data_IF_165661436708
#
_entry.id   IF_165661436708
#
_cell.length_a   1.000
_cell.length_b   1.000
_cell.length_c   1.000
_cell.angle_alpha   90.00
_cell.angle_beta   90.00
_cell.angle_gamma   90.00
#
_symmetry.space_group_name_H-M   'P 1'
#
loop_
_entity.id
_entity.type
_entity.pdbx_description
1 polymer ?
#
# COMPACT_ATOMS: atom_id res chain seq x y z
N UNK A 1 -11.75 28.21 -26.45
CA UNK A 1 -12.80 26.91 -26.11
C UNK A 1 -12.14 26.12 -24.40
N UNK A 2 -13.09 26.39 -23.50
CA UNK A 2 -12.56 25.84 -22.29
C UNK A 2 -13.22 23.83 -22.69
N UNK A 3 -12.25 23.95 -21.26
CA UNK A 3 -12.48 22.66 -20.12
C UNK A 3 -14.07 21.24 -20.96
N UNK A 4 -12.94 20.08 -21.17
CA UNK A 4 -13.67 19.06 -20.36
C UNK A 4 -12.73 17.90 -20.14
N UNK A 5 -12.53 17.75 -18.89
CA UNK A 5 -12.12 16.89 -17.79
C UNK A 5 -12.22 15.31 -18.43
N UNK A 6 -11.40 14.93 -18.95
CA UNK A 6 -10.78 13.27 -18.45
C UNK A 6 -9.97 13.46 -17.29
N UNK A 7 -11.02 13.61 -16.27
CA UNK A 7 -11.01 13.13 -14.58
C UNK A 7 -11.37 11.71 -13.90
N UNK A 8 -11.34 10.92 -15.10
CA UNK A 8 -11.69 9.60 -14.39
C UNK A 8 -10.97 9.07 -12.98
N UNK A 9 -12.16 9.57 -11.81
CA UNK A 9 -11.40 9.44 -10.81
C UNK A 9 -10.88 7.77 -10.71
N UNK A 10 -9.75 7.73 -10.10
CA UNK A 10 -9.34 6.45 -10.41
C UNK A 10 -9.71 5.04 -9.00
N UNK A 11 -10.20 4.12 -9.77
CA UNK A 11 -10.79 2.97 -9.11
C UNK A 11 -10.14 2.51 -7.42
N UNK A 12 -10.63 3.36 -6.27
CA UNK A 12 -10.94 3.08 -5.31
C UNK A 12 -10.07 1.26 -4.85
N UNK A 13 -8.69 1.22 -4.24
CA UNK A 13 -8.66 -0.14 -3.95
C UNK A 13 -9.12 -0.39 -2.46
N UNK A 14 -9.45 -1.76 -2.36
CA UNK A 14 -9.85 -2.59 -1.05
C UNK A 14 -9.01 -2.84 -0.46
N UNK A 15 -8.96 -2.82 1.05
CA UNK A 15 -8.05 -3.18 2.07
C UNK A 15 -7.13 -4.60 1.65
N UNK A 16 -8.36 -5.66 1.25
CA UNK A 16 -8.03 -6.91 1.21
C UNK A 16 -6.87 -6.79 -0.22
N UNK A 17 -6.72 -5.89 -1.26
CA UNK A 17 -6.04 -6.01 -1.99
C UNK A 17 -4.93 -5.21 -2.04
N UNK A 18 -4.54 -4.06 -1.28
CA UNK A 18 -3.49 -3.72 -0.70
C UNK A 18 -2.87 -5.40 0.78
N UNK A 19 -3.81 -5.51 0.83
CA UNK A 19 -2.86 -6.44 2.10
C UNK A 19 -2.39 -7.85 0.56
N UNK A 20 -3.18 -8.52 0.01
CA UNK A 20 -1.98 -9.13 -1.09
C UNK A 20 -1.26 -8.66 -1.85
N UNK A 21 -1.40 -7.12 -1.94
CA UNK A 21 0.33 -6.58 -2.96
C UNK A 21 1.34 -6.59 -1.36
N UNK A 22 1.01 -6.21 -0.49
CA UNK A 22 2.37 -6.13 0.66
C UNK A 22 2.51 -7.57 0.51
N UNK A 23 1.99 -8.83 0.75
CA UNK A 23 2.52 -10.39 0.81
C UNK A 23 2.92 -10.50 -0.10
N UNK A 24 3.03 -10.32 -1.58
CA UNK A 24 3.80 -10.63 -2.07
C UNK A 24 4.60 -9.70 -2.79
N UNK A 25 4.86 -8.55 -2.21
CA UNK A 25 6.32 -7.73 -2.34
C UNK A 25 7.01 -8.32 -1.43
N UNK A 26 6.36 -8.63 -0.33
CA UNK A 26 7.31 -9.18 0.79
C UNK A 26 7.82 -10.86 0.70
N UNK A 27 7.11 -11.32 -0.08
CA UNK A 27 7.25 -12.45 -0.23
C UNK A 27 8.76 -12.79 -1.15
N UNK A 28 8.40 -11.83 -2.19
CA UNK A 28 9.53 -11.59 -3.21
C UNK A 28 10.66 -10.81 -2.41
N UNK A 29 10.87 -10.38 -1.64
CA UNK A 29 12.01 -10.02 -1.17
C UNK A 29 12.69 -10.81 0.21
N UNK A 30 11.66 -11.72 0.54
CA UNK A 30 12.02 -12.77 1.40
C UNK A 30 13.05 -13.80 0.82
N UNK A 31 12.09 -14.21 -0.68
CA UNK A 31 12.89 -15.39 -1.65
C UNK A 31 14.14 -14.88 -2.03
N UNK A 32 14.71 -13.84 -2.35
CA UNK A 32 15.54 -13.19 -2.75
C UNK A 32 15.43 -12.41 -4.64
N UNK A 33 14.49 -12.63 -4.82
CA UNK A 33 13.39 -12.34 -5.98
C UNK A 33 13.88 -10.90 -6.06
N UNK A 34 14.29 -10.06 -4.78
CA UNK A 34 13.95 -8.35 -5.33
C UNK A 34 15.25 -8.08 -4.18
N UNK A 35 15.79 -7.22 -4.99
CA UNK A 35 17.11 -6.83 -4.18
C UNK A 35 16.50 -5.14 -3.42
N UNK A 36 17.26 -4.69 -2.22
CA UNK A 36 17.00 -3.98 -1.50
C UNK A 36 16.17 -2.78 -2.37
N UNK A 37 16.93 -1.79 -3.04
CA UNK A 37 16.68 -0.83 -3.64
C UNK A 37 15.48 -0.53 -4.77
N UNK A 38 15.15 -2.17 -5.03
CA UNK A 38 14.20 -2.53 -5.71
C UNK A 38 13.26 -2.91 -5.09
N UNK A 39 12.74 -3.21 -3.97
CA UNK A 39 11.99 -3.64 -3.00
C UNK A 39 11.62 -2.07 -2.49
N UNK A 40 12.58 -1.29 -2.09
CA UNK A 40 12.11 0.31 -1.81
C UNK A 40 11.79 1.48 -3.14
N UNK A 41 11.92 1.11 -4.33
CA UNK A 41 11.49 1.81 -5.17
C UNK A 41 10.12 1.16 -5.29
N UNK A 42 9.60 -0.30 -5.57
CA UNK A 42 8.55 -0.82 -5.63
C UNK A 42 7.26 -0.65 -4.21
N UNK A 43 8.01 -0.11 -2.95
CA UNK A 43 7.04 -0.39 -1.75
C UNK A 43 6.75 1.28 -2.14
N UNK A 44 7.61 2.44 -2.32
CA UNK A 44 7.51 3.46 -2.53
C UNK A 44 6.43 4.17 -3.41
N UNK A 45 6.80 3.37 -4.69
CA UNK A 45 5.57 3.53 -5.53
C UNK A 45 4.00 3.03 -5.60
N UNK A 46 4.43 1.71 -4.64
CA UNK A 46 2.63 1.27 -4.34
C UNK A 46 2.61 2.12 -3.08
N UNK A 47 2.97 2.87 -2.36
CA UNK A 47 2.50 4.02 -1.38
C UNK A 47 2.04 5.08 -2.15
N UNK A 48 2.56 5.90 -3.07
CA UNK A 48 2.10 6.70 -4.21
C UNK A 48 0.86 6.32 -4.78
N UNK A 49 0.66 5.13 -5.29
CA UNK A 49 -0.89 4.99 -5.93
C UNK A 49 -1.70 4.49 -5.24
N UNK A 50 -1.56 4.03 -3.57
CA UNK A 50 -2.46 4.28 -2.48
C UNK A 50 -3.46 5.26 -2.47
N UNK A 51 -2.44 6.39 -2.40
CA UNK A 51 -2.69 7.89 -2.08
C UNK A 51 -3.55 8.40 -3.04
N UNK A 52 -3.31 8.27 -4.22
CA UNK A 52 -3.64 8.93 -5.53
C UNK A 52 -5.38 8.23 -5.83
N UNK A 53 -4.99 6.53 -5.24
CA UNK A 53 -6.63 6.07 -5.34
C UNK A 53 -7.58 6.11 -4.40
N UNK A 54 -7.42 6.49 -3.11
CA UNK A 54 -7.59 6.25 -1.97
C UNK A 54 -7.80 4.76 -1.75
N UNK A 55 -7.71 4.16 -0.33
CA UNK A 55 -8.30 2.53 -0.21
C UNK A 55 -9.57 2.98 -0.35
N UNK A 56 -10.48 1.68 -0.13
CA UNK A 56 -11.84 2.00 -0.05
C UNK A 56 -12.41 1.06 1.05
N UNK A 57 -12.46 2.29 1.96
CA UNK A 57 -13.27 1.68 3.41
C UNK A 57 -12.88 2.51 4.56
N UNK A 58 -12.95 2.79 5.51
CA UNK A 58 -12.85 3.49 6.51
C UNK A 58 -11.62 3.18 7.23
N UNK A 59 -11.03 4.04 8.11
CA UNK A 59 -9.73 3.79 8.72
C UNK A 59 -9.40 2.76 9.48
N UNK A 60 -10.66 2.21 10.24
CA UNK A 60 -10.96 1.14 11.34
C UNK A 60 -10.75 -0.18 10.23
N UNK A 61 -11.56 -0.33 9.09
CA UNK A 61 -11.39 -1.42 8.57
C UNK A 61 -10.02 -1.58 7.72
N UNK A 62 -9.43 -0.85 7.34
CA UNK A 62 -8.17 -0.58 6.88
C UNK A 62 -7.26 -1.11 7.89
N UNK A 63 -7.25 -0.74 9.17
CA UNK A 63 -6.00 -0.85 9.89
C UNK A 63 -6.80 -2.35 10.30
N UNK A 64 -7.87 -3.08 10.43
CA UNK A 64 -8.13 -4.15 10.44
C UNK A 64 -7.72 -5.43 10.04
N UNK A 65 -7.56 -4.60 8.53
CA UNK A 65 -7.44 -5.65 7.48
C UNK A 65 -5.76 -5.94 7.65
N UNK A 66 -4.84 -4.57 7.86
CA UNK A 66 -3.52 -4.46 7.52
C UNK A 66 -2.51 -4.96 8.64
N UNK A 67 -3.44 -4.59 9.95
CA UNK A 67 -2.52 -5.02 11.37
C UNK A 67 -1.97 -6.54 11.18
N UNK A 68 -2.46 -7.33 10.71
CA UNK A 68 -2.10 -8.86 10.98
C UNK A 68 -0.36 -9.20 10.05
N UNK A 69 -1.13 -8.08 8.94
CA UNK A 69 0.66 -7.66 7.87
C UNK A 69 1.86 -7.99 8.92
N UNK A 70 1.80 -6.29 10.01
CA UNK A 70 2.53 -6.21 10.48
C UNK A 70 3.23 -7.35 12.10
N UNK A 71 2.33 -7.99 12.50
CA UNK A 71 1.56 -9.09 13.92
C UNK A 71 2.73 -9.92 13.13
N UNK A 72 2.70 -10.39 11.79
CA UNK A 72 2.76 -11.95 11.34
C UNK A 72 4.79 -11.86 10.51
N UNK A 73 5.02 -10.39 10.98
CA UNK A 73 6.16 -9.86 10.11
C UNK A 73 6.26 -10.10 8.60
N UNK A 74 5.16 -9.66 8.09
CA UNK A 74 5.08 -9.45 6.38
C UNK A 74 5.53 -8.23 6.41
N UNK A 75 5.40 -7.11 7.01
CA UNK A 75 5.59 -5.67 7.08
C UNK A 75 6.82 -5.59 7.98
N UNK A 76 8.12 -5.07 7.80
CA UNK A 76 8.72 -4.27 8.61
C UNK A 76 7.90 -3.82 9.83
N UNK A 77 8.28 -3.47 10.90
CA UNK A 77 8.00 -2.18 11.92
C UNK A 77 8.60 -1.02 11.14
N UNK A 78 9.64 -0.67 10.73
CA UNK A 78 10.08 0.67 9.96
C UNK A 78 9.02 0.97 8.54
N UNK A 79 8.66 0.11 7.36
CA UNK A 79 7.62 -0.04 6.35
C UNK A 79 6.49 0.01 7.44
N UNK A 80 5.91 -0.47 8.09
CA UNK A 80 4.64 -0.34 8.61
C UNK A 80 3.99 1.11 9.19
N UNK A 81 5.54 1.79 9.53
CA UNK A 81 5.19 3.02 10.03
C UNK A 81 5.36 4.21 9.09
N UNK A 82 6.07 3.97 8.15
CA UNK A 82 5.97 4.58 6.97
C UNK A 82 4.83 4.23 6.18
N UNK A 83 4.11 3.42 6.26
CA UNK A 83 3.07 3.15 4.79
C UNK A 83 1.70 3.97 5.77
N UNK A 84 1.82 3.69 7.19
CA UNK A 84 0.55 4.05 8.11
C UNK A 84 0.71 5.50 8.53
N UNK A 85 2.10 6.16 8.50
CA UNK A 85 1.92 7.74 8.44
C UNK A 85 1.63 8.21 7.06
N UNK A 86 2.39 7.67 5.76
CA UNK A 86 2.15 7.95 4.34
C UNK A 86 0.55 8.17 3.66
N UNK A 87 0.11 7.34 4.21
CA UNK A 87 -1.65 7.06 4.24
C UNK A 87 -2.52 7.58 4.93
N UNK A 88 -1.97 8.40 6.47
CA UNK A 88 -3.40 9.15 7.50
C UNK A 88 -3.67 7.97 8.68
N UNK A 89 -3.08 6.97 8.58
CA UNK A 89 -3.91 6.04 9.26
C UNK A 89 -2.75 5.81 10.66
N UNK A 90 -2.02 6.85 10.77
CA UNK A 90 -1.50 6.61 11.77
C UNK A 90 -1.92 7.77 12.65
#
# INVERSE_FOLDING_TARGET
MSADKQGGALKPITPARVAEELRKLSAQRKSGDLEADEYEHRFARMIGELRDRRIDGSRAEIMATLTPLRDDGVISPADWQRLTKQLGLA
#
